data_IF_349812985622
#
_entry.id   IF_349812985622
#
_cell.length_a   1.000
_cell.length_b   1.000
_cell.length_c   1.000
_cell.angle_alpha   90.00
_cell.angle_beta   90.00
_cell.angle_gamma   90.00
#
_symmetry.space_group_name_H-M   'P 1'
#
loop_
_entity.id
_entity.type
_entity.pdbx_description
1 polymer ?
#
# COMPACT_ATOMS: atom_id res chain seq x y z
N UNK A 1 16.52 -12.78 15.61
CA UNK A 1 16.39 -13.11 13.92
C UNK A 1 15.03 -12.73 13.19
N UNK A 2 14.95 -11.48 12.25
CA UNK A 2 13.82 -11.27 12.03
C UNK A 2 13.37 -12.58 11.32
N UNK A 3 11.90 -12.71 11.17
CA UNK A 3 10.96 -13.26 10.51
C UNK A 3 11.77 -13.86 8.86
N UNK A 4 11.82 -14.74 8.59
CA UNK A 4 12.36 -15.25 7.20
C UNK A 4 12.14 -14.47 6.14
N UNK A 5 11.39 -13.38 5.93
CA UNK A 5 10.70 -13.13 4.56
C UNK A 5 10.77 -11.73 4.09
N UNK A 6 11.62 -10.51 5.32
CA UNK A 6 11.71 -8.97 5.09
C UNK A 6 13.12 -9.27 4.84
N UNK A 7 13.39 -9.57 3.90
CA UNK A 7 15.08 -8.82 3.46
C UNK A 7 14.82 -7.40 2.54
N UNK A 8 16.07 -6.26 2.74
CA UNK A 8 15.66 -5.33 2.09
C UNK A 8 14.93 -4.94 1.28
N UNK A 9 15.06 -5.96 0.07
CA UNK A 9 14.46 -5.95 -0.98
C UNK A 9 13.12 -6.26 -1.00
N UNK A 10 12.61 -7.29 -0.45
CA UNK A 10 11.13 -7.12 -0.27
C UNK A 10 10.55 -5.68 0.48
N UNK A 11 11.21 -5.08 1.14
CA UNK A 11 10.63 -3.22 1.51
C UNK A 11 10.81 -2.70 0.80
N UNK A 12 12.04 -2.62 -0.29
CA UNK A 12 11.92 -1.95 -1.79
C UNK A 12 10.91 -2.15 -2.22
N UNK A 13 10.53 -3.31 -2.26
CA UNK A 13 9.15 -3.63 -3.54
C UNK A 13 8.62 -3.33 -2.78
N UNK A 14 7.73 -3.29 -1.57
CA UNK A 14 7.17 -2.66 -0.77
C UNK A 14 6.74 -1.31 -1.16
N UNK A 15 8.30 -0.56 -1.15
CA UNK A 15 7.57 0.77 -0.97
C UNK A 15 7.24 1.06 -2.66
N UNK A 16 8.02 0.29 -3.59
CA UNK A 16 7.89 0.71 -5.04
C UNK A 16 6.49 0.97 -5.25
N UNK A 17 5.61 0.09 -4.41
CA UNK A 17 4.63 -0.13 -5.08
C UNK A 17 3.56 0.49 -4.59
N UNK A 18 3.82 1.31 -3.41
CA UNK A 18 3.11 2.35 -2.70
C UNK A 18 3.46 3.30 -3.79
N UNK A 19 4.75 3.95 -3.58
CA UNK A 19 4.55 5.01 -4.67
C UNK A 19 4.03 4.71 -6.17
N UNK A 20 3.69 3.46 -7.00
CA UNK A 20 2.78 3.18 -8.01
C UNK A 20 1.48 3.64 -7.43
N UNK A 21 0.74 3.00 -6.36
CA UNK A 21 -0.48 3.47 -5.87
C UNK A 21 -0.78 5.08 -5.74
N UNK A 22 0.17 5.57 -5.47
CA UNK A 22 0.05 7.27 -5.14
C UNK A 22 0.39 7.60 -6.54
N UNK A 23 1.07 7.56 -7.63
CA UNK A 23 0.92 7.82 -8.80
C UNK A 23 -0.21 7.28 -9.74
N UNK A 24 -0.93 6.50 -9.67
CA UNK A 24 -2.12 5.98 -10.22
C UNK A 24 -3.14 7.02 -9.25
N UNK A 25 -3.02 6.75 -8.04
CA UNK A 25 -4.16 7.83 -7.91
C UNK A 25 -4.24 9.63 -8.25
N UNK A 26 -3.44 9.89 -8.51
CA UNK A 26 -2.95 11.21 -8.76
C UNK A 26 -3.65 10.94 -10.36
N UNK A 27 -3.52 10.33 -10.93
CA UNK A 27 -3.56 10.01 -12.49
C UNK A 27 -5.31 9.95 -12.83
N UNK A 28 -5.52 9.51 -11.55
CA UNK A 28 -6.89 9.22 -11.26
C UNK A 28 -8.11 10.57 -11.16
N UNK A 29 -7.25 11.52 -10.12
CA UNK A 29 -7.85 12.30 -9.51
C UNK A 29 -7.83 13.46 -10.59
N UNK A 30 -6.45 13.75 -11.43
CA UNK A 30 -6.46 14.60 -12.54
C UNK A 30 -7.71 14.06 -13.85
N UNK A 31 -7.74 13.07 -13.94
CA UNK A 31 -8.90 12.30 -14.95
C UNK A 31 -10.08 13.09 -14.92
N UNK A 32 -10.32 13.51 -13.35
CA UNK A 32 -11.27 13.63 -12.83
C UNK A 32 -12.54 12.15 -13.02
N UNK A 33 -12.16 11.02 -12.54
CA UNK A 33 -12.18 9.60 -12.44
C UNK A 33 -13.51 9.27 -11.34
N UNK A 34 -13.37 9.89 -10.23
CA UNK A 34 -13.87 10.36 -8.87
C UNK A 34 -14.45 11.57 -8.82
N UNK A 35 -15.27 11.87 -7.96
CA UNK A 35 -16.40 13.37 -7.90
C UNK A 35 -15.53 13.68 -6.66
N UNK A 36 -14.86 13.26 -5.97
CA UNK A 36 -14.34 13.81 -4.82
C UNK A 36 -13.10 13.62 -4.41
N UNK A 37 -11.99 13.76 -3.64
CA UNK A 37 -10.66 13.64 -3.49
C UNK A 37 -10.75 12.50 -2.01
N UNK A 38 -12.15 12.33 -1.58
CA UNK A 38 -12.05 11.42 -0.47
C UNK A 38 -12.95 10.18 -0.82
N UNK A 39 -13.14 10.44 -1.93
CA UNK A 39 -13.57 8.65 -2.52
C UNK A 39 -12.53 7.91 -3.41
N UNK A 40 -11.59 8.74 -3.56
CA UNK A 40 -10.35 8.66 -4.75
C UNK A 40 -9.67 7.59 -3.45
N UNK A 41 -9.58 8.91 -2.35
CA UNK A 41 -8.48 8.27 -0.96
C UNK A 41 -8.84 6.87 -0.39
N UNK A 42 -10.39 6.64 -0.22
CA UNK A 42 -10.67 5.62 0.33
C UNK A 42 -10.98 4.07 -0.37
N UNK A 43 -10.95 4.42 -2.16
CA UNK A 43 -10.56 3.66 -2.85
C UNK A 43 -9.52 2.74 -2.99
N UNK A 44 -8.72 3.78 -2.76
CA UNK A 44 -6.71 3.42 -3.31
C UNK A 44 -6.55 2.68 -1.80
N UNK A 45 -6.53 3.46 -0.72
CA UNK A 45 -6.57 2.75 0.69
C UNK A 45 -6.96 1.20 0.24
N UNK A 46 -8.06 1.04 0.13
CA UNK A 46 -8.98 -0.51 -0.03
C UNK A 46 -8.36 -1.53 -0.78
N UNK A 47 -7.51 -0.78 -2.04
CA UNK A 47 -6.63 -1.32 -3.08
C UNK A 47 -5.32 -1.79 -2.01
N UNK A 48 -4.70 -0.84 -1.82
CA UNK A 48 -3.43 -1.23 -0.58
C UNK A 48 -3.64 -2.40 0.33
N UNK A 49 -4.86 -1.59 1.36
CA UNK A 49 -5.34 -2.78 2.22
C UNK A 49 -5.29 -4.27 1.44
N UNK A 50 -6.19 -4.73 0.48
CA UNK A 50 -6.23 -5.88 -0.07
C UNK A 50 -5.18 -6.54 -0.55
N UNK A 51 -3.67 -5.28 -0.95
CA UNK A 51 -2.62 -6.23 -1.25
C UNK A 51 -1.61 -6.80 -0.26
N UNK A 52 -1.69 -5.49 1.33
CA UNK A 52 -0.93 -5.67 2.39
C UNK A 52 -2.05 -6.55 3.00
N UNK A 53 -2.77 -6.83 3.32
CA UNK A 53 -3.36 -8.26 4.29
C UNK A 53 -2.45 -9.20 4.56
N UNK A 54 -1.87 -9.56 3.11
CA UNK A 54 -1.49 -10.89 3.22
C UNK A 54 0.11 -10.47 3.85
N UNK A 55 0.41 -9.56 3.92
CA UNK A 55 1.79 -9.07 4.97
C UNK A 55 1.57 -8.99 5.82
N UNK A 56 1.54 -9.66 7.04
CA UNK A 56 1.20 -9.45 8.79
C UNK A 56 2.36 -8.61 9.53
N UNK A 57 1.83 -7.45 9.25
CA UNK A 57 2.28 -6.28 9.49
C UNK A 57 1.35 -5.76 10.60
N UNK A 58 1.53 -5.27 11.64
CA UNK A 58 1.05 -4.43 12.57
C UNK A 58 0.65 -2.92 12.51
N UNK A 59 -0.20 -2.00 12.92
CA UNK A 59 -0.43 -0.89 12.78
C UNK A 59 0.79 0.06 12.29
N UNK A 60 1.74 -0.30 13.49
CA UNK A 60 3.35 0.29 13.93
C UNK A 60 4.19 -0.14 12.39
N UNK A 61 4.25 -0.80 11.73
CA UNK A 61 4.90 -1.37 10.80
C UNK A 61 5.64 -2.04 10.78
N UNK A 62 5.60 -3.16 12.27
CA UNK A 62 6.04 -3.80 12.47
C UNK A 62 5.62 -5.18 11.76
N UNK A 63 6.54 -6.34 11.95
CA UNK A 63 6.03 -7.77 11.78
C UNK A 63 5.34 -8.55 12.87
N UNK A 64 4.80 -9.13 12.55
CA UNK A 64 3.90 -10.32 13.69
C UNK A 64 4.08 -11.67 13.08
N UNK A 65 4.91 -12.18 13.89
CA UNK A 65 4.87 -14.02 13.59
C UNK A 65 3.49 -14.18 14.16
N UNK A 66 3.27 -15.45 14.06
CA UNK A 66 2.45 -16.37 14.10
C UNK A 66 2.35 -16.85 15.51
#
# INVERSE_FOLDING_TARGET
MPPSGFNRKAVKGALAFVQGCYEDLLDDVRSGKFQTYEEAIQYELGLIEKALVKLHIDPEGNLIER
#
